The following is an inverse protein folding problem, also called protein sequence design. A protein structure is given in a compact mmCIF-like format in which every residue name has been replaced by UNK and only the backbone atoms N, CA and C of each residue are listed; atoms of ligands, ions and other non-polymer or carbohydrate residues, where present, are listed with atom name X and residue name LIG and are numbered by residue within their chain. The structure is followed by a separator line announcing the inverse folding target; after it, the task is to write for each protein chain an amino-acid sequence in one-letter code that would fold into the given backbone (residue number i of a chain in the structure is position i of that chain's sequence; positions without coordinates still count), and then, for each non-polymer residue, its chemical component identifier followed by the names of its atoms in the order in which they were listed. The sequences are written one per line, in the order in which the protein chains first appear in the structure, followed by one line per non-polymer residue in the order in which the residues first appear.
data_IF_521146590918
#
_entry.id   IF_521146590918
#
_cell.length_a   1.000
_cell.length_b   1.000
_cell.length_c   1.000
_cell.angle_alpha   90.00
_cell.angle_beta   90.00
_cell.angle_gamma   90.00
#
_symmetry.space_group_name_H-M   'P 1'
#
loop_
_entity.id
_entity.type
_entity.pdbx_description
1 polymer ?
#
# COMPACT_ATOMS: atom_id res chain seq x y z
N UNK A 1 20.20 -14.23 15.68
CA UNK A 1 19.55 -13.96 14.63
C UNK A 1 18.96 -12.68 14.74
N UNK A 2 19.29 -11.58 13.91
CA UNK A 2 18.24 -10.26 14.54
C UNK A 2 17.82 -9.88 13.41
N UNK A 3 16.75 -9.27 14.25
CA UNK A 3 15.35 -9.34 13.78
C UNK A 3 15.32 -7.70 12.94
N UNK A 4 14.73 -7.88 12.08
CA UNK A 4 14.13 -6.86 10.98
C UNK A 4 13.77 -5.89 11.75
N UNK A 5 14.28 -4.67 11.80
CA UNK A 5 13.92 -3.21 12.36
C UNK A 5 13.00 -2.26 11.18
N UNK A 6 12.68 -3.29 10.31
CA UNK A 6 11.76 -2.13 9.56
C UNK A 6 10.56 -2.13 10.70
N UNK A 7 9.83 -0.68 10.17
CA UNK A 7 8.78 -0.47 11.30
C UNK A 7 7.72 -0.93 10.45
N UNK A 8 7.58 -1.13 8.74
CA UNK A 8 6.36 -1.62 7.79
C UNK A 8 6.18 -2.81 8.45
N UNK A 9 7.51 -3.55 8.63
CA UNK A 9 7.22 -4.97 8.95
C UNK A 9 6.65 -5.56 9.94
N UNK A 10 6.96 -4.83 11.22
CA UNK A 10 6.52 -4.81 12.23
C UNK A 10 4.86 -4.66 12.26
N UNK A 11 4.84 -3.67 11.97
CA UNK A 11 3.22 -2.85 12.01
C UNK A 11 2.73 -4.05 10.93
N UNK A 12 3.23 -4.55 10.11
CA UNK A 12 2.16 -5.71 9.04
C UNK A 12 2.11 -6.88 10.30
N UNK A 13 3.11 -7.17 10.72
CA UNK A 13 2.72 -8.36 11.94
C UNK A 13 1.76 -8.19 12.79
N UNK A 14 1.52 -7.27 13.15
CA UNK A 14 0.10 -6.60 13.90
C UNK A 14 -0.87 -6.90 13.24
N UNK A 15 -1.36 -6.60 12.40
CA UNK A 15 -2.15 -6.40 11.39
C UNK A 15 -2.85 -7.63 10.92
N UNK A 16 -4.11 -8.34 11.61
CA UNK A 16 -3.84 -9.81 11.30
C UNK A 16 -4.63 -10.28 9.96
N UNK A 17 -5.04 -8.95 9.41
CA UNK A 17 -5.48 -8.91 7.92
C UNK A 17 -4.33 -8.76 6.87
N UNK A 18 -2.74 -8.70 7.38
CA UNK A 18 -1.94 -8.31 6.84
C UNK A 18 -1.33 -10.10 6.85
N UNK A 19 -1.18 -10.83 5.86
CA UNK A 19 -0.35 -11.86 5.80
C UNK A 19 1.33 -12.28 6.28
N UNK A 20 1.31 -11.50 7.33
CA UNK A 20 2.66 -11.75 8.11
C UNK A 20 2.36 -11.65 9.14
N UNK A 21 3.12 -12.70 9.82
CA UNK A 21 2.94 -13.10 11.23
C UNK A 21 4.37 -12.87 11.91
N UNK A 22 4.63 -13.21 13.27
CA UNK A 22 5.64 -13.31 14.34
C UNK A 22 5.63 -14.09 15.16
N UNK A 23 6.54 -15.21 14.37
CA UNK A 23 6.30 -16.75 14.98
C UNK A 23 7.61 -16.44 16.68
N UNK A 24 7.25 -16.28 17.54
CA UNK A 24 7.89 -16.13 18.46
C UNK A 24 9.11 -17.23 19.12
N UNK A 25 8.30 -18.45 18.85
CA UNK A 25 8.87 -19.80 18.71
C UNK A 25 10.29 -19.48 18.11
N UNK A 26 9.95 -19.90 16.60
CA UNK A 26 11.56 -19.28 15.95
C UNK A 26 12.34 -18.27 15.94
N UNK A 27 11.89 -16.78 16.39
CA UNK A 27 11.65 -15.48 16.28
C UNK A 27 11.55 -15.10 14.93
N UNK A 28 10.88 -15.25 14.00
CA UNK A 28 11.35 -15.22 12.85
C UNK A 28 10.12 -14.62 12.32
N UNK A 29 9.68 -14.19 11.09
CA UNK A 29 8.28 -13.62 10.66
C UNK A 29 7.86 -14.46 9.50
N UNK A 30 6.75 -14.66 9.68
CA UNK A 30 6.06 -15.62 8.53
C UNK A 30 5.56 -15.00 7.61
N UNK A 31 5.27 -15.82 6.16
CA UNK A 31 4.08 -14.94 5.08
C UNK A 31 4.03 -16.25 5.20
N UNK A 32 1.94 -15.51 5.86
CA UNK A 32 0.82 -16.53 4.65
C UNK A 32 0.69 -16.65 3.51
N UNK A 33 1.06 -17.21 2.60
CA UNK A 33 0.77 -17.34 1.15
C UNK A 33 -0.71 -18.22 0.74
N UNK A 34 -0.84 -19.42 1.77
CA UNK A 34 -2.42 -19.60 1.51
C UNK A 34 -2.74 -20.13 3.02
N UNK A 35 -4.07 -20.93 3.44
CA UNK A 35 -4.53 -21.41 4.50
C UNK A 35 -4.06 -22.41 4.82
N UNK A 36 -2.73 -23.11 4.32
CA UNK A 36 -2.66 -24.35 4.45
C UNK A 36 -0.89 -24.01 4.25
N UNK A 37 -0.24 -23.20 3.72
CA UNK A 37 1.38 -22.54 3.28
C UNK A 37 1.53 -21.28 4.26
N UNK A 38 2.75 -21.74 5.00
CA UNK A 38 3.13 -20.44 5.82
C UNK A 38 5.02 -20.66 5.51
N UNK A 39 5.78 -19.34 4.86
CA UNK A 39 7.05 -19.46 4.68
C UNK A 39 7.61 -18.76 5.32
N UNK A 40 8.81 -19.11 6.49
CA UNK A 40 10.06 -18.58 7.32
C UNK A 40 10.42 -17.54 6.18
N UNK A 41 10.59 -16.78 6.43
CA UNK A 41 11.48 -15.59 5.98
C UNK A 41 12.54 -15.51 6.37
N UNK A 42 13.51 -15.34 5.51
CA UNK A 42 15.12 -15.37 5.68
C UNK A 42 15.34 -13.82 5.59
N UNK A 43 14.53 -12.85 4.80
CA UNK A 43 14.93 -11.79 4.76
C UNK A 43 13.53 -10.99 4.25
N UNK A 44 13.34 -9.66 4.78
CA UNK A 44 12.48 -8.47 4.56
C UNK A 44 12.33 -8.51 3.03
N UNK A 45 10.74 -8.86 2.78
CA UNK A 45 10.57 -8.19 1.63
C UNK A 45 10.58 -6.74 0.93
N UNK A 46 10.22 -6.13 2.62
CA UNK A 46 10.42 -4.83 2.10
C UNK A 46 11.48 -4.15 1.98
N UNK A 47 12.59 -4.48 3.04
CA UNK A 47 13.93 -3.81 2.50
C UNK A 47 15.27 -4.74 2.78
N UNK A 48 14.85 -6.08 2.49
CA UNK A 48 15.91 -6.88 2.15
C UNK A 48 16.62 -7.44 3.09
N UNK A 49 16.74 -6.53 4.26
CA UNK A 49 17.63 -6.79 5.34
C UNK A 49 17.16 -7.44 6.41
N UNK A 50 17.81 -8.12 7.40
CA UNK A 50 17.37 -8.14 8.89
C UNK A 50 17.97 -7.11 9.71
N UNK A 51 19.71 -6.49 9.54
CA UNK A 51 20.28 -6.06 10.11
C UNK A 51 20.92 -4.68 9.30
N UNK A 52 21.02 -5.06 7.73
CA UNK A 52 21.82 -4.58 7.15
C UNK A 52 21.06 -3.59 6.46
N UNK A 53 20.80 -2.55 6.72
CA UNK A 53 20.37 -0.94 5.60
C UNK A 53 20.25 -1.26 4.17
N UNK A 54 21.70 -1.98 3.59
CA UNK A 54 22.09 -2.07 2.15
C UNK A 54 22.49 -3.65 1.67
N UNK A 55 20.57 -4.17 1.43
CA UNK A 55 21.08 -5.38 1.07
C UNK A 55 21.77 -5.80 -0.32
N UNK A 56 22.57 -5.20 -0.56
CA UNK A 56 23.05 -5.53 -1.51
C UNK A 56 22.79 -5.08 -2.96
N UNK A 57 22.88 -4.71 -4.38
CA UNK A 57 22.31 -4.30 -5.04
C UNK A 57 22.06 -5.37 -6.26
N UNK A 58 21.94 -6.55 -5.89
CA UNK A 58 22.02 -7.84 -6.41
C UNK A 58 20.34 -8.34 -6.94
N UNK A 59 20.07 -8.59 -8.00
CA UNK A 59 18.13 -8.98 -8.58
C UNK A 59 18.65 -10.42 -7.66
N UNK A 60 17.02 -10.85 -7.64
CA UNK A 60 16.90 -12.06 -6.99
C UNK A 60 17.07 -13.43 -8.36
N UNK A 61 17.74 -14.21 -8.35
CA UNK A 61 18.76 -15.42 -9.09
C UNK A 61 17.92 -16.56 -8.77
N UNK A 62 16.86 -16.96 -7.37
CA UNK A 62 16.47 -17.89 -6.81
C UNK A 62 15.23 -18.31 -7.48
N UNK A 63 14.57 -17.47 -8.34
CA UNK A 63 13.55 -17.69 -8.89
C UNK A 63 12.42 -18.12 -7.77
N UNK A 64 12.46 -18.11 -6.52
CA UNK A 64 11.39 -18.03 -5.56
C UNK A 64 9.81 -17.79 -5.52
N UNK A 65 10.06 -16.69 -5.99
CA UNK A 65 8.91 -15.53 -6.10
C UNK A 65 7.99 -15.61 -7.36
N UNK A 66 8.94 -15.63 -8.14
CA UNK A 66 8.25 -16.37 -9.84
C UNK A 66 7.90 -17.39 -10.12
N UNK A 67 8.25 -18.43 -9.06
CA UNK A 67 7.70 -19.56 -9.02
C UNK A 67 6.41 -19.52 -8.12
N UNK A 68 6.08 -19.04 -7.28
CA UNK A 68 4.73 -18.76 -6.77
C UNK A 68 3.83 -17.86 -7.19
N UNK A 69 4.29 -17.09 -8.11
CA UNK A 69 3.42 -16.38 -9.15
C UNK A 69 3.02 -17.20 -10.47
N UNK A 70 3.49 -18.58 -10.38
CA UNK A 70 3.05 -19.23 -11.31
C UNK A 70 2.35 -20.23 -11.08
N UNK A 71 1.96 -20.48 -9.64
CA UNK A 71 1.41 -21.62 -8.90
C UNK A 71 0.25 -20.91 -8.68
N UNK A 72 -1.22 -21.73 -9.13
CA UNK A 72 -2.20 -21.00 -8.78
C UNK A 72 -2.83 -21.30 -7.51
N UNK A 73 -1.78 -22.31 -6.55
CA UNK A 73 -2.13 -22.23 -5.08
C UNK A 73 -1.93 -21.10 -4.05
N UNK A 74 -0.74 -20.83 -4.78
CA UNK A 74 0.04 -19.50 -4.07
C UNK A 74 -0.79 -18.27 -4.07
N UNK A 75 -1.07 -17.64 -3.23
CA UNK A 75 -1.73 -16.07 -3.34
C UNK A 75 -0.38 -15.03 -3.84
N UNK A 76 0.42 -15.45 -4.71
CA UNK A 76 1.23 -14.34 -5.26
C UNK A 76 0.74 -14.04 -6.57
N UNK A 77 0.54 -12.96 -7.18
CA UNK A 77 0.49 -12.86 -8.40
C UNK A 77 1.82 -11.45 -9.07
N UNK A 78 2.03 -11.81 -10.33
CA UNK A 78 2.74 -10.60 -10.83
C UNK A 78 1.37 -9.65 -11.63
N UNK A 79 1.65 -8.40 -11.54
CA UNK A 79 1.68 -7.21 -12.28
C UNK A 79 2.81 -6.73 -13.38
N UNK A 80 2.26 -7.39 -14.79
CA UNK A 80 3.13 -7.31 -15.55
C UNK A 80 3.09 -5.30 -16.10
N UNK A 81 1.85 -4.50 -15.83
CA UNK A 81 1.65 -3.72 -16.11
C UNK A 81 2.33 -2.80 -15.12
N UNK A 82 2.88 -2.95 -13.70
CA UNK A 82 3.56 -2.33 -12.77
C UNK A 82 5.19 -2.64 -12.79
N UNK A 83 5.37 -4.38 -13.01
CA UNK A 83 6.26 -4.72 -13.14
C UNK A 83 6.40 -5.32 -11.62
N UNK A 84 5.71 -5.98 -10.37
CA UNK A 84 5.86 -5.94 -9.51
C UNK A 84 5.52 -7.14 -9.08
N UNK A 85 5.71 -7.79 -8.43
CA UNK A 85 5.19 -9.07 -7.55
C UNK A 85 4.33 -8.88 -6.03
N UNK A 86 3.29 -9.39 -6.21
CA UNK A 86 1.85 -8.70 -5.11
C UNK A 86 1.48 -10.28 -4.36
N UNK A 87 1.61 -10.02 -2.93
CA UNK A 87 0.94 -11.36 -2.11
C UNK A 87 -0.51 -10.86 -2.47
N UNK A 88 -1.85 -11.27 -2.60
CA UNK A 88 -2.77 -11.27 -2.40
C UNK A 88 -3.56 -11.90 -1.33
N UNK A 89 -3.94 -11.36 -0.30
CA UNK A 89 -4.90 -11.38 0.94
C UNK A 89 -6.30 -10.94 0.97
N UNK A 90 -7.00 -11.55 2.32
CA UNK A 90 -8.36 -11.10 1.85
C UNK A 90 -9.10 -11.11 0.92
N UNK A 91 -10.07 -10.17 0.78
CA UNK A 91 -11.00 -9.48 -0.22
C UNK A 91 -10.46 -9.00 -1.82
N UNK A 92 -9.35 -7.84 -1.07
CA UNK A 92 -9.19 -6.82 -2.35
C UNK A 92 -7.31 -6.59 -1.67
N UNK A 93 -7.25 -7.03 -0.80
CA UNK A 93 -5.72 -6.95 -0.23
C UNK A 93 -4.57 -7.04 -1.27
N UNK A 94 -3.70 -6.10 -1.14
CA UNK A 94 -2.13 -6.21 -1.88
C UNK A 94 -1.11 -6.01 -1.33
N UNK A 95 -0.15 -6.54 -1.28
CA UNK A 95 1.11 -6.34 -0.42
C UNK A 95 2.27 -6.78 -1.15
N UNK A 96 2.76 -5.67 -1.67
CA UNK A 96 4.22 -5.38 -2.62
C UNK A 96 5.13 -5.87 -2.25
N UNK A 97 5.72 -7.14 -2.68
CA UNK A 97 7.38 -7.54 -2.64
C UNK A 97 8.21 -6.86 -3.23
N UNK A 98 9.45 -6.34 -2.34
CA UNK A 98 10.54 -5.62 -3.42
C UNK A 98 11.53 -6.47 -3.19
N UNK A 99 11.93 -7.41 -2.01
CA UNK A 99 12.31 -8.19 -2.25
C UNK A 99 12.42 -9.82 -1.91
N UNK A 100 12.97 -10.72 -2.07
CA UNK A 100 12.99 -11.98 -2.29
C UNK A 100 12.95 -12.25 -0.45
N UNK A 101 12.26 -12.69 -0.07
CA UNK A 101 12.09 -13.58 1.45
C UNK A 101 13.06 -14.67 1.44
N UNK A 102 13.66 -15.51 0.77
CA UNK A 102 14.65 -16.25 0.83
C UNK A 102 15.95 -16.21 0.75
N UNK A 103 16.19 -15.05 -0.37
CA UNK A 103 17.74 -15.24 -0.76
C UNK A 103 17.79 -13.31 -0.46
N UNK A 104 16.58 -12.13 0.00
CA UNK A 104 17.26 -11.11 -0.15
C UNK A 104 17.43 -10.61 -1.27
N UNK A 105 17.45 -11.02 -2.48
CA UNK A 105 17.86 -10.33 -3.61
C UNK A 105 16.69 -9.70 -4.18
N UNK A 106 16.87 -8.61 -4.86
CA UNK A 106 15.74 -7.59 -5.41
C UNK A 106 15.08 -7.88 -6.13
N UNK A 107 13.70 -7.57 -5.82
CA UNK A 107 12.99 -8.17 -7.25
C UNK A 107 13.03 -7.57 -8.18
N UNK A 108 12.13 -7.24 -9.56
CA UNK A 108 11.69 -6.42 -10.45
C UNK A 108 11.44 -4.74 -10.00
N UNK A 109 12.50 -3.99 -10.70
CA UNK A 109 11.60 -2.46 -10.11
C UNK A 109 10.86 -2.15 -10.86
N UNK A 110 10.05 -1.29 -9.79
CA UNK A 110 7.95 -1.48 -10.49
C UNK A 110 8.16 -0.03 -11.12
N UNK A 111 7.97 -0.24 -12.04
CA UNK A 111 6.88 0.39 -13.30
C UNK A 111 5.90 2.15 -12.67
N UNK A 112 5.71 1.82 -11.06
CA UNK A 112 4.62 2.77 -10.86
C UNK A 112 5.14 4.21 -11.25
N UNK A 113 6.70 4.28 -10.89
CA UNK A 113 7.20 5.98 -11.32
C UNK A 113 6.54 6.56 -12.67
N UNK A 114 6.34 5.40 -13.58
CA UNK A 114 6.20 5.62 -15.40
C UNK A 114 4.89 5.93 -15.32
N UNK A 115 3.86 5.52 -14.28
CA UNK A 115 2.75 5.72 -14.59
C UNK A 115 1.82 6.51 -13.75
N UNK A 116 2.75 7.23 -12.66
CA UNK A 116 1.82 8.12 -11.41
C UNK A 116 3.10 9.36 -11.64
N UNK A 117 2.81 10.61 -11.71
CA UNK A 117 3.65 11.89 -11.48
C UNK A 117 4.39 12.04 -10.03
N UNK A 118 5.43 12.90 -10.08
CA UNK A 118 5.95 12.67 -8.68
C UNK A 118 5.24 13.81 -7.75
N UNK A 119 4.76 12.99 -6.40
CA UNK A 119 4.09 14.04 -5.87
C UNK A 119 4.93 15.59 -5.40
N UNK A 120 4.84 16.40 -5.48
CA UNK A 120 5.33 17.58 -5.08
C UNK A 120 5.00 18.04 -3.87
N UNK A 121 5.89 18.18 -3.20
CA UNK A 121 5.25 18.69 -1.58
C UNK A 121 5.27 20.18 -1.53
N UNK A 122 5.81 20.63 -2.22
CA UNK A 122 4.96 22.47 -2.16
C UNK A 122 3.75 22.32 -3.06
N UNK A 123 2.73 21.77 -4.02
CA UNK A 123 1.44 21.57 -4.10
C UNK A 123 0.68 20.78 -2.64
N UNK A 124 1.41 19.75 -2.10
CA UNK A 124 0.84 18.97 -1.07
C UNK A 124 0.53 20.19 -0.37
N UNK A 125 1.46 20.89 0.45
CA UNK A 125 1.56 21.95 1.80
C UNK A 125 0.71 22.87 0.93
N UNK A 126 0.84 23.69 -0.73
CA UNK A 126 -0.81 24.57 -0.87
C UNK A 126 -1.97 24.60 -0.90
N UNK A 127 -2.47 22.73 -0.99
CA UNK A 127 -3.45 22.63 -0.90
C UNK A 127 -4.08 22.11 0.48
N UNK A 128 -3.03 21.84 1.64
CA UNK A 128 -2.92 21.39 3.32
C UNK A 128 -3.65 22.76 3.42
N UNK A 129 -2.93 23.80 2.97
CA UNK A 129 -3.19 25.23 4.08
C UNK A 129 -4.46 25.45 3.06
N UNK A 130 -4.92 25.35 2.15
CA UNK A 130 -6.31 26.10 1.63
C UNK A 130 -7.59 24.90 2.32
N UNK A 131 -7.26 23.72 2.33
CA UNK A 131 -8.16 23.07 2.77
C UNK A 131 -8.36 22.41 4.34
N UNK A 132 -7.13 23.06 5.55
CA UNK A 132 -7.30 22.62 6.30
C UNK A 132 -8.21 23.35 7.53
N UNK A 133 -9.21 24.00 6.94
CA UNK A 133 -10.22 24.83 8.24
C UNK A 133 -11.51 24.59 7.45
N UNK A 134 -11.58 23.97 6.84
CA UNK A 134 -12.70 23.81 5.75
C UNK A 134 -13.56 22.33 6.47
N UNK A 135 -15.25 22.40 6.93
CA UNK A 135 -15.57 21.89 8.07
C UNK A 135 -17.01 20.86 6.89
N UNK A 136 -16.86 21.39 5.54
CA UNK A 136 -17.81 20.93 4.83
C UNK A 136 -17.29 20.52 3.27
N UNK A 137 -17.98 19.48 2.95
CA UNK A 137 -17.63 19.20 1.41
C UNK A 137 -18.31 20.05 0.86
N UNK A 138 -19.34 20.78 0.71
CA UNK A 138 -19.46 22.24 -0.04
C UNK A 138 -18.74 22.84 0.00
N UNK A 139 -17.85 23.21 1.14
CA UNK A 139 -16.79 24.33 1.42
C UNK A 139 -15.34 23.20 0.14
N UNK A 140 -15.02 22.25 0.37
CA UNK A 140 -14.09 21.80 -0.55
C UNK A 140 -14.59 21.91 -2.09
N UNK A 141 -15.92 21.99 -2.80
CA UNK A 141 -15.95 21.68 -3.93
C UNK A 141 -15.93 23.23 -4.27
N UNK A 142 -16.41 24.25 -3.41
CA UNK A 142 -16.08 25.52 -4.26
C UNK A 142 -14.80 25.83 -3.90
N UNK A 143 -13.58 25.48 -3.70
CA UNK A 143 -12.69 25.79 -3.42
C UNK A 143 -11.56 24.89 -4.75
N UNK A 144 -12.32 23.58 -5.04
CA UNK A 144 -11.52 22.55 -5.84
C UNK A 144 -12.11 22.44 -7.01
N UNK A 145 -13.70 22.44 -7.16
CA UNK A 145 -14.57 22.10 -8.15
C UNK A 145 -15.55 20.85 -8.06
N UNK A 146 -15.83 20.76 -9.72
CA UNK A 146 -16.43 19.41 -9.08
C UNK A 146 -15.47 17.96 -9.01
N UNK A 147 -15.78 17.29 -7.82
CA UNK A 147 -15.11 15.92 -8.08
C UNK A 147 -14.98 15.14 -9.27
N UNK A 148 -13.61 14.27 -9.44
CA UNK A 148 -14.00 13.69 -10.91
C UNK A 148 -14.55 12.09 -10.55
N UNK A 149 -14.59 11.60 -9.36
CA UNK A 149 -15.41 10.45 -8.56
C UNK A 149 -15.53 10.78 -7.30
N UNK A 150 -16.86 9.92 -7.49
CA UNK A 150 -16.96 9.54 -5.62
C UNK A 150 -16.95 8.19 -5.23
N UNK A 151 -17.05 7.52 -4.34
CA UNK A 151 -16.91 6.27 -3.85
C UNK A 151 -17.94 6.52 -2.83
N UNK A 152 -18.60 5.28 -2.29
CA UNK A 152 -18.80 4.96 -0.88
C UNK A 152 -18.39 4.47 -0.24
N UNK A 153 -18.70 3.18 1.00
CA UNK A 153 -17.18 2.95 2.00
C UNK A 153 -17.30 1.54 1.03
N UNK A 154 -16.22 1.20 1.16
CA UNK A 154 -16.03 -0.50 0.42
C UNK A 154 -15.58 -0.80 1.91
N UNK A 155 -16.23 -2.53 1.55
CA UNK A 155 -16.18 -3.86 2.25
C UNK A 155 -14.99 -4.25 2.82
N UNK A 156 -13.73 -3.68 2.81
CA UNK A 156 -12.18 -3.50 3.12
C UNK A 156 -12.34 -2.20 4.18
N UNK A 157 -13.14 -0.84 4.25
CA UNK A 157 -12.74 -0.22 4.74
C UNK A 157 -13.87 -0.65 6.22
N UNK A 158 -14.97 -1.73 6.51
CA UNK A 158 -15.46 -2.34 7.31
C UNK A 158 -14.57 -3.19 8.38
N UNK A 159 -13.93 -3.94 7.74
CA UNK A 159 -12.74 -4.64 8.17
C UNK A 159 -11.45 -3.98 8.98
N UNK A 160 -11.21 -3.01 8.48
CA UNK A 160 -10.06 -1.58 8.99
C UNK A 160 -10.84 -1.83 10.34
N UNK A 161 -12.10 -1.11 10.17
CA UNK A 161 -12.55 -0.17 11.29
C UNK A 161 -12.62 -1.05 12.76
N UNK A 162 -12.73 -2.48 12.46
CA UNK A 162 -12.87 -3.28 14.20
C UNK A 162 -10.96 -2.68 14.62
N UNK A 163 -10.22 -2.60 13.40
CA UNK A 163 -8.95 -3.37 14.37
C UNK A 163 -7.93 -2.20 14.48
N UNK A 164 -8.53 -0.90 13.62
CA UNK A 164 -8.10 0.40 13.78
C UNK A 164 -8.61 1.44 14.51
N UNK A 165 -9.85 1.58 14.65
CA UNK A 165 -10.45 1.99 15.32
C UNK A 165 -10.86 3.19 14.43
N UNK A 166 -10.97 2.87 13.23
CA UNK A 166 -11.08 4.28 12.06
C UNK A 166 -12.24 4.50 11.99
N UNK A 167 -12.78 5.40 11.76
CA UNK A 167 -13.95 6.32 12.10
C UNK A 167 -14.97 5.88 10.18
N UNK A 168 -16.15 5.56 10.93
CA UNK A 168 -16.72 5.22 9.75
C UNK A 168 -16.71 6.65 8.73
N UNK A 169 -16.99 5.73 7.31
CA UNK A 169 -17.06 7.36 6.61
C UNK A 169 -17.98 7.03 5.31
N UNK A 170 -18.59 7.96 5.17
CA UNK A 170 -19.86 7.81 4.46
C UNK A 170 -19.28 8.01 2.98
N UNK A 171 -18.47 8.80 2.21
CA UNK A 171 -17.95 8.79 1.21
C UNK A 171 -16.32 9.50 0.72
N UNK A 172 -16.09 9.23 -0.49
CA UNK A 172 -14.56 9.82 -0.89
C UNK A 172 -14.90 10.07 -1.88
N UNK A 173 -14.54 11.64 -2.03
CA UNK A 173 -14.45 12.22 -3.38
C UNK A 173 -12.78 12.47 -3.66
N UNK A 174 -13.02 12.10 -5.00
CA UNK A 174 -11.49 12.49 -5.50
C UNK A 174 -11.59 13.47 -6.85
N UNK A 175 -10.55 14.32 -6.54
CA UNK A 175 -10.07 15.68 -7.00
C UNK A 175 -8.66 15.55 -7.99
N UNK A 176 -8.38 16.19 -9.06
CA UNK A 176 -7.65 16.12 -9.36
C UNK A 176 -7.78 17.48 -10.60
N UNK A 177 -6.95 18.35 -9.11
CA UNK A 177 -6.70 20.39 -9.96
C UNK A 177 -6.14 19.86 -10.80
N UNK A 178 -6.61 21.15 -12.07
CA UNK A 178 -5.69 21.84 -13.52
C UNK A 178 -4.43 21.83 -13.18
N UNK A 179 -3.75 21.15 -14.35
CA UNK A 179 -2.43 21.53 -13.99
C UNK A 179 -1.47 20.97 -12.82
N UNK A 180 -1.71 20.59 -12.12
CA UNK A 180 -1.24 19.55 -11.12
C UNK A 180 -0.76 18.46 -10.46
N UNK A 181 0.03 18.03 -10.26
CA UNK A 181 0.50 16.09 -10.41
C UNK A 181 -0.08 16.07 -9.18
N UNK A 182 -0.60 16.60 -8.19
CA UNK A 182 -1.68 15.97 -7.16
C UNK A 182 -2.98 15.52 -7.36
N UNK A 183 -3.14 14.39 -6.84
CA UNK A 183 -4.97 13.91 -6.51
C UNK A 183 -5.48 13.69 -5.12
N UNK A 184 -6.37 14.91 -4.87
CA UNK A 184 -6.69 14.92 -3.68
C UNK A 184 -7.81 13.84 -3.47
N UNK A 185 -7.75 13.18 -2.26
CA UNK A 185 -9.11 12.19 -1.84
C UNK A 185 -9.55 13.02 -0.18
N UNK A 186 -10.68 13.66 -0.72
CA UNK A 186 -11.87 14.20 0.60
C UNK A 186 -12.75 12.94 0.66
N UNK A 187 -12.34 12.28 2.56
CA UNK A 187 -13.28 11.23 2.92
C UNK A 187 -14.36 12.02 4.16
N UNK A 188 -16.01 12.25 3.56
CA UNK A 188 -16.76 12.73 4.59
C UNK A 188 -16.86 11.14 5.62
N UNK A 189 -16.66 11.72 6.82
CA UNK A 189 -16.96 10.44 7.85
C UNK A 189 -18.00 10.79 8.31
N UNK A 190 -19.03 10.01 9.07
CA UNK A 190 -20.14 9.71 9.59
C UNK A 190 -20.68 10.57 10.22
N UNK A 191 -19.52 11.06 11.38
CA UNK A 191 -19.63 12.04 12.19
C UNK A 191 -19.84 13.76 11.82
N UNK A 192 -19.42 13.57 10.12
CA UNK A 192 -19.23 15.04 9.62
C UNK A 192 -17.67 15.24 9.36
N UNK A 193 -17.01 15.40 9.92
CA UNK A 193 -15.36 15.54 9.92
C UNK A 193 -15.01 15.07 8.74
N UNK A 194 -14.20 15.65 8.06
CA UNK A 194 -13.42 15.71 6.72
C UNK A 194 -11.97 14.70 7.26
N UNK A 195 -11.98 13.89 6.41
CA UNK A 195 -10.15 13.39 6.09
C UNK A 195 -9.42 13.70 4.57
N UNK A 196 -8.49 14.23 4.81
CA UNK A 196 -7.81 14.73 3.58
C UNK A 196 -6.57 13.87 2.97
N UNK A 197 -6.42 13.11 1.98
CA UNK A 197 -5.16 12.57 2.00
C UNK A 197 -4.86 13.24 0.39
N UNK A 198 -3.30 12.98 0.45
CA UNK A 198 -2.92 13.39 -1.01
C UNK A 198 -2.29 12.36 -1.76
N UNK A 199 -2.24 11.52 -2.93
CA UNK A 199 -1.84 10.96 -3.98
C UNK A 199 -1.47 11.30 -5.09
N UNK A 200 -0.03 10.82 -5.48
CA UNK A 200 0.54 11.09 -6.77
C UNK A 200 -0.46 11.31 -8.22
N UNK A 201 -0.82 11.96 -9.07
CA UNK A 201 -1.58 12.00 -10.18
C UNK A 201 -1.23 10.51 -10.93
N UNK A 202 -2.20 10.02 -11.28
CA UNK A 202 -2.23 9.09 -13.27
C UNK A 202 -2.16 9.69 -14.08
N UNK A 203 -1.11 9.30 -14.63
CA UNK A 203 -0.54 9.86 -16.02
C UNK A 203 -0.89 8.91 -17.09
N UNK A 204 -0.76 7.39 -16.45
CA UNK A 204 -1.17 6.46 -17.76
C UNK A 204 -2.73 6.69 -18.12
N UNK A 205 -3.03 5.85 -19.56
CA UNK A 205 -4.21 6.02 -20.12
C UNK A 205 -5.55 5.84 -19.54
N UNK A 206 -6.37 6.17 -19.49
CA UNK A 206 -7.51 5.34 -18.27
C UNK A 206 -7.84 5.04 -18.75
N UNK A 207 -8.54 3.58 -18.45
CA UNK A 207 -9.69 2.47 -18.46
C UNK A 207 -10.79 2.71 -18.87
#
# INVERSE_FOLDING_TARGET
MTICLCNTLKLGARDPDVPVSFDENSETYVLELSSELHFQMKYCFFCGGFDDPDPGNEFCSCGLVERWATDPKMAVEFDAKFNVYHVLYGNDGQLMLYYCPDCGGRLPESKHGEFFEELSEVEVDEFRTKLRELKTIGEVIAILGAPESESGPSKIAVIHKELYNVKDWKRALWFQPAGKTVTICVQEFEDGELGITFRPRYKGPRQ
#
